data_IF_640924115334
#
_entry.id   IF_640924115334
#
_cell.length_a   1.000
_cell.length_b   1.000
_cell.length_c   1.000
_cell.angle_alpha   90.00
_cell.angle_beta   90.00
_cell.angle_gamma   90.00
#
_symmetry.space_group_name_H-M   'P 1'
#
loop_
_entity.id
_entity.type
_entity.pdbx_description
1 polymer ?
#
# COMPACT_ATOMS: atom_id res chain seq x y z
N UNK A 1 19.69 9.94 -5.97
CA UNK A 1 19.74 8.43 -6.21
C UNK A 1 18.59 7.70 -5.87
N UNK A 2 18.20 6.70 -7.15
CA UNK A 2 16.66 6.13 -5.93
C UNK A 2 17.63 4.96 -5.64
N UNK A 3 16.49 4.43 -4.34
CA UNK A 3 17.43 3.33 -3.37
C UNK A 3 16.64 2.35 -3.99
N UNK A 4 17.87 0.94 -4.27
CA UNK A 4 17.52 -0.46 -5.11
C UNK A 4 16.93 -1.34 -3.46
N UNK A 5 16.00 -2.04 -4.00
CA UNK A 5 14.94 -3.16 -3.09
C UNK A 5 14.93 -4.26 -3.86
N UNK A 6 15.18 -5.15 -3.11
CA UNK A 6 15.12 -6.95 -3.77
C UNK A 6 13.89 -7.25 -3.38
N UNK A 7 12.75 -7.49 -3.83
CA UNK A 7 11.52 -8.05 -3.65
C UNK A 7 11.74 -9.38 -3.44
N UNK A 8 12.43 -10.12 -3.66
CA UNK A 8 13.13 -11.83 -3.64
C UNK A 8 13.18 -12.01 -2.36
N UNK A 9 13.98 -11.36 -1.57
CA UNK A 9 14.67 -11.32 0.07
C UNK A 9 13.81 -11.87 1.30
N UNK A 10 14.32 -12.95 1.19
CA UNK A 10 13.22 -13.80 2.39
C UNK A 10 12.28 -14.90 1.80
N UNK A 11 11.41 -14.28 2.20
CA UNK A 11 9.80 -14.95 1.55
C UNK A 11 9.66 -14.62 0.31
N UNK A 12 10.69 -13.69 -0.35
CA UNK A 12 9.46 -12.52 -1.20
C UNK A 12 8.42 -12.19 -1.31
N UNK A 13 7.84 -11.96 -0.13
CA UNK A 13 5.99 -11.59 -0.13
C UNK A 13 5.71 -10.01 -0.53
N UNK A 14 4.43 -9.97 -0.58
CA UNK A 14 4.07 -8.28 -1.02
C UNK A 14 3.93 -7.60 0.07
N UNK A 15 4.66 -8.27 1.43
CA UNK A 15 4.86 -7.03 2.73
C UNK A 15 6.24 -5.71 2.12
N UNK A 16 7.41 -6.85 1.66
CA UNK A 16 8.71 -6.13 0.83
C UNK A 16 7.96 -4.73 0.31
N UNK A 17 7.37 -4.89 -1.24
CA UNK A 17 6.73 -3.77 -1.56
C UNK A 17 5.73 -2.74 -0.88
N UNK A 18 4.74 -3.58 -0.28
CA UNK A 18 3.82 -2.14 0.20
C UNK A 18 5.09 -1.42 1.43
N UNK A 19 5.45 -1.99 2.06
CA UNK A 19 6.46 -1.30 2.98
C UNK A 19 7.34 -0.32 2.70
N UNK A 20 8.00 -0.89 1.38
CA UNK A 20 9.23 0.27 0.55
C UNK A 20 8.21 1.63 -0.32
N UNK A 21 6.82 1.23 -0.52
CA UNK A 21 6.52 2.16 -1.01
C UNK A 21 6.13 3.22 -0.21
N UNK A 22 5.56 2.46 1.21
CA UNK A 22 5.06 3.54 2.02
C UNK A 22 6.17 4.38 2.21
N UNK A 23 6.75 3.70 2.91
CA UNK A 23 8.53 4.27 3.24
C UNK A 23 9.14 5.02 2.47
N UNK A 24 8.71 5.03 1.10
CA UNK A 24 9.02 6.06 0.18
C UNK A 24 8.75 7.13 0.09
N UNK A 25 7.14 7.14 0.18
CA UNK A 25 6.45 7.94 0.36
C UNK A 25 6.67 8.94 1.51
N UNK A 26 6.78 8.55 2.60
CA UNK A 26 7.08 9.41 3.69
C UNK A 26 8.36 10.13 3.99
N UNK A 27 8.96 9.66 3.63
CA UNK A 27 10.97 9.85 3.34
C UNK A 27 11.07 10.61 2.63
N UNK A 28 10.58 10.94 1.33
CA UNK A 28 11.15 11.52 0.00
C UNK A 28 12.15 10.82 -0.95
N UNK A 29 11.84 9.67 -0.48
CA UNK A 29 13.08 8.80 -1.04
C UNK A 29 12.57 8.01 -2.02
N UNK A 30 12.84 8.32 -4.07
CA UNK A 30 12.63 7.68 -4.92
C UNK A 30 13.43 6.05 -4.49
N UNK A 31 12.29 5.09 -4.61
CA UNK A 31 12.84 3.43 -4.90
C UNK A 31 12.50 2.86 -6.20
N UNK A 32 13.32 1.69 -6.54
CA UNK A 32 13.04 1.07 -7.20
C UNK A 32 13.30 -0.63 -6.46
N UNK A 33 12.12 -1.44 -6.47
CA UNK A 33 11.62 -2.28 -5.92
C UNK A 33 11.82 -3.53 -7.47
N UNK A 34 12.81 -4.26 -7.40
CA UNK A 34 13.11 -5.60 -8.43
C UNK A 34 12.43 -6.46 -7.89
N UNK A 35 12.51 -7.75 -8.77
CA UNK A 35 12.27 -9.06 -8.13
C UNK A 35 11.20 -9.70 -7.44
N UNK A 36 9.84 -8.12 -7.81
CA UNK A 36 8.78 -8.62 -6.94
C UNK A 36 8.07 -9.91 -6.58
N UNK A 37 7.61 -10.53 -6.08
CA UNK A 37 7.19 -11.74 -5.56
C UNK A 37 7.86 -12.50 -6.80
N UNK A 38 8.74 -12.59 -6.69
CA UNK A 38 9.91 -13.75 -7.62
C UNK A 38 9.76 -15.24 -7.25
N UNK A 39 9.56 -15.56 -6.24
CA UNK A 39 9.61 -17.07 -5.51
C UNK A 39 8.63 -17.59 -4.94
N UNK A 40 7.15 -16.68 -5.66
CA UNK A 40 5.70 -16.96 -5.68
C UNK A 40 5.31 -17.64 -6.68
N UNK A 41 4.48 -18.50 -6.18
CA UNK A 41 3.55 -19.48 -7.47
C UNK A 41 3.39 -18.43 -8.52
N UNK A 42 2.60 -17.22 -8.19
CA UNK A 42 2.55 -16.13 -9.49
C UNK A 42 3.24 -14.95 -9.26
N UNK A 43 3.91 -15.15 -9.86
CA UNK A 43 5.24 -13.43 -9.21
C UNK A 43 4.80 -12.06 -9.78
N UNK A 44 5.66 -11.67 -9.47
CA UNK A 44 5.33 -9.94 -9.82
C UNK A 44 3.62 -9.30 -9.39
N UNK A 45 3.22 -8.33 -9.25
CA UNK A 45 2.47 -8.01 -9.12
C UNK A 45 0.77 -8.19 -8.93
N UNK A 46 0.14 -8.48 -8.18
CA UNK A 46 -1.26 -9.19 -8.07
C UNK A 46 -2.08 -7.80 -7.93
N UNK A 47 -3.41 -7.48 -8.02
CA UNK A 47 -4.19 -6.83 -8.32
C UNK A 47 -4.57 -5.87 -6.91
N UNK A 48 -4.15 -6.64 -5.74
CA UNK A 48 -4.40 -5.79 -4.51
C UNK A 48 -2.68 -4.87 -4.41
N UNK A 49 -1.57 -5.76 -4.84
CA UNK A 49 -0.50 -4.79 -4.72
C UNK A 49 -0.48 -3.39 -5.86
N UNK A 50 -1.10 -4.02 -6.94
CA UNK A 50 -0.98 -2.44 -8.06
C UNK A 50 -1.72 -1.63 -7.16
N UNK A 51 -2.73 -1.82 -6.50
CA UNK A 51 -4.27 -0.78 -6.24
C UNK A 51 -3.46 -0.18 -4.84
N UNK A 52 -2.73 -0.73 -4.44
CA UNK A 52 -2.19 -0.13 -2.85
C UNK A 52 -1.06 0.94 -3.49
N UNK A 53 -0.22 0.57 -4.37
CA UNK A 53 0.79 1.45 -5.22
C UNK A 53 0.20 2.52 -5.58
N UNK A 54 -1.11 2.42 -6.36
CA UNK A 54 -1.97 3.60 -7.02
C UNK A 54 -2.64 4.51 -5.95
N UNK A 55 -2.98 3.84 -5.09
CA UNK A 55 -3.77 4.62 -3.78
C UNK A 55 -2.83 5.70 -3.12
N UNK A 56 -1.28 5.03 -2.84
CA UNK A 56 -0.03 6.28 -2.49
C UNK A 56 0.51 6.98 -3.72
N UNK A 57 0.16 6.06 -4.45
CA UNK A 57 0.72 7.35 -5.91
C UNK A 57 -0.75 8.36 -5.75
N UNK A 58 -2.04 8.46 -5.67
CA UNK A 58 -2.86 9.27 -5.93
C UNK A 58 -2.46 10.59 -4.76
N UNK A 59 -2.13 9.78 -2.88
CA UNK A 59 -2.31 10.53 -1.96
C UNK A 59 -0.71 11.40 -1.91
N UNK A 60 0.29 11.17 -2.76
CA UNK A 60 1.37 11.83 -2.60
C UNK A 60 2.00 12.18 -4.38
N UNK A 61 0.94 11.98 -5.10
CA UNK A 61 1.01 12.97 -6.69
C UNK A 61 2.31 12.33 -7.12
N UNK A 62 2.72 10.73 -6.83
CA UNK A 62 4.03 10.21 -7.17
C UNK A 62 4.31 9.64 -8.55
N UNK A 63 5.17 10.19 -9.66
CA UNK A 63 5.37 9.57 -10.82
C UNK A 63 5.75 7.68 -10.23
N UNK A 64 5.14 6.85 -10.89
CA UNK A 64 5.40 5.19 -10.94
C UNK A 64 5.63 4.59 -12.13
N UNK A 65 6.68 3.81 -12.53
CA UNK A 65 6.50 3.08 -13.93
C UNK A 65 6.07 1.48 -13.56
N UNK A 66 6.09 0.68 -14.05
CA UNK A 66 5.89 -0.87 -13.96
C UNK A 66 4.03 -0.89 -13.53
N UNK A 67 3.49 -0.29 -13.27
CA UNK A 67 2.05 -0.16 -13.01
C UNK A 67 1.59 -0.78 -14.12
N UNK A 68 1.34 -2.53 -13.85
CA UNK A 68 0.37 -3.28 -14.69
C UNK A 68 0.57 -4.70 -13.64
N UNK A 69 -0.38 -5.75 -13.61
CA UNK A 69 -0.26 -6.77 -13.20
C UNK A 69 0.72 -8.06 -14.12
N UNK A 70 1.26 -8.55 -12.98
CA UNK A 70 2.19 -9.50 -13.77
C UNK A 70 3.90 -8.54 -13.48
N UNK A 71 4.24 -7.14 -13.08
CA UNK A 71 4.91 -6.43 -13.17
C UNK A 71 6.01 -7.32 -11.83
N UNK A 72 7.74 -7.41 -12.63
CA UNK A 72 8.15 -8.00 -11.42
C UNK A 72 9.08 -6.36 -10.80
N UNK A 73 8.54 -5.51 -11.27
CA UNK A 73 9.61 -3.99 -10.79
C UNK A 73 8.70 -3.12 -11.46
N UNK A 74 8.92 -2.24 -10.14
CA UNK A 74 8.17 -0.77 -9.77
C UNK A 74 9.25 0.33 -9.57
N UNK A 75 9.51 1.77 -10.46
CA UNK A 75 9.68 2.32 -9.70
C UNK A 75 9.05 3.84 -9.57
N UNK A 76 9.14 3.99 -7.90
CA UNK A 76 8.43 4.93 -7.43
C UNK A 76 9.00 6.05 -6.79
N UNK A 77 8.57 7.26 -7.57
CA UNK A 77 8.88 8.65 -7.15
C UNK A 77 8.14 9.40 -6.67
N UNK A 78 8.07 10.07 -5.20
CA UNK A 78 7.22 10.68 -4.56
C UNK A 78 7.36 11.78 -4.82
N UNK A 79 6.34 12.93 -4.97
CA UNK A 79 6.29 14.43 -5.57
C UNK A 79 5.79 15.38 -4.62
N UNK A 80 4.53 14.87 -3.24
CA UNK A 80 3.99 15.74 -2.63
C UNK A 80 3.39 14.56 -1.15
N UNK A 81 2.70 15.70 -0.43
CA UNK A 81 1.95 14.50 0.89
C UNK A 81 1.01 14.93 0.90
N UNK A 82 0.08 15.10 -0.65
CA UNK A 82 -0.87 16.16 -0.95
C UNK A 82 -2.52 15.37 0.08
N UNK A 83 -2.44 13.97 0.11
CA UNK A 83 -3.84 13.64 1.22
C UNK A 83 -5.08 13.96 0.01
N UNK A 84 -6.27 13.97 0.78
CA UNK A 84 -7.65 14.28 0.14
C UNK A 84 -8.57 12.78 -0.74
N UNK A 85 -9.46 13.08 -1.15
CA UNK A 85 -10.61 11.65 -1.39
C UNK A 85 -9.55 10.92 -2.49
N UNK A 86 -9.80 9.67 -2.03
CA UNK A 86 -9.12 8.38 -3.10
C UNK A 86 -10.28 7.59 -3.22
N UNK A 87 -10.65 6.55 -4.60
CA UNK A 87 -11.27 5.52 -4.50
C UNK A 87 -11.14 4.96 -5.62
N UNK A 88 -10.52 3.26 -4.38
CA UNK A 88 -10.17 2.21 -5.06
C UNK A 88 -10.79 0.71 -5.22
N UNK A 89 -11.20 0.28 -6.48
CA UNK A 89 -11.80 -0.94 -6.30
C UNK A 89 -10.71 -1.60 -7.23
N UNK A 90 -10.49 -2.54 -6.60
CA UNK A 90 -9.52 -4.01 -6.50
C UNK A 90 -10.23 -4.66 -7.81
N UNK A 91 -11.46 -4.71 -8.21
CA UNK A 91 -11.90 -5.73 -9.18
C UNK A 91 -12.17 -7.20 -8.96
N UNK A 92 -11.48 -7.51 -7.83
CA UNK A 92 -11.14 -9.15 -7.11
C UNK A 92 -11.32 -9.10 -5.66
N UNK A 93 -11.66 -10.06 -5.61
CA UNK A 93 -11.73 -10.62 -4.34
C UNK A 93 -9.77 -10.18 -3.02
N UNK A 94 -8.87 -9.16 -3.78
CA UNK A 94 -7.92 -8.87 -3.15
C UNK A 94 -8.57 -8.52 -1.72
N UNK A 95 -7.34 -8.21 -1.06
CA UNK A 95 -7.57 -7.72 0.40
C UNK A 95 -7.37 -6.15 0.47
N UNK A 96 -8.92 -5.35 0.86
CA UNK A 96 -8.56 -4.26 1.15
C UNK A 96 -7.73 -3.77 2.23
N UNK A 97 -7.92 -4.53 3.27
CA UNK A 97 -6.99 -3.78 4.52
C UNK A 97 -5.64 -4.18 4.23
N UNK A 98 -4.81 -4.75 3.36
CA UNK A 98 -3.14 -4.76 2.95
C UNK A 98 -3.23 -3.39 2.07
N UNK A 99 -4.17 -2.90 1.41
CA UNK A 99 -4.07 -1.72 0.84
C UNK A 99 -3.96 -0.64 1.68
N UNK A 100 -5.09 -0.73 2.94
CA UNK A 100 -5.32 -0.01 3.93
C UNK A 100 -4.12 0.24 4.92
N UNK A 101 -3.24 -0.93 5.07
CA UNK A 101 -2.03 -0.82 5.86
C UNK A 101 -1.14 0.20 4.78
N UNK A 102 -0.83 0.45 3.57
CA UNK A 102 -0.05 1.05 2.73
C UNK A 102 -0.87 2.68 2.56
N UNK A 103 -2.09 2.94 2.61
CA UNK A 103 -2.39 3.93 2.99
C UNK A 103 -2.05 5.14 4.38
N UNK A 104 -2.18 3.82 5.80
CA UNK A 104 -2.38 4.54 6.80
C UNK A 104 -0.92 4.77 7.50
N UNK A 105 -0.18 3.92 6.38
CA UNK A 105 1.15 4.42 6.89
C UNK A 105 1.80 6.21 6.62
N UNK A 106 1.19 6.38 5.28
CA UNK A 106 1.26 7.69 4.32
C UNK A 106 0.67 8.50 5.40
N UNK A 107 -0.79 8.27 5.31
CA UNK A 107 -1.89 9.42 5.98
C UNK A 107 -1.53 10.51 6.95
N UNK A 108 -0.53 9.59 8.14
CA UNK A 108 -0.10 10.75 8.83
C UNK A 108 0.60 12.42 8.42
N UNK A 109 1.22 11.73 7.35
CA UNK A 109 2.27 12.67 7.14
C UNK A 109 1.50 13.63 5.33
N UNK A 110 0.61 13.19 5.17
CA UNK A 110 -0.63 14.36 4.56
C UNK A 110 -0.83 15.26 4.96
N UNK A 111 -1.15 16.54 4.10
CA UNK A 111 -1.75 18.41 4.23
C UNK A 111 -3.17 18.10 4.81
N UNK A 112 -3.63 16.96 3.49
CA UNK A 112 -5.19 16.86 3.80
C UNK A 112 -5.37 15.58 4.54
N UNK A 113 -6.63 15.71 5.06
CA UNK A 113 -7.49 14.25 5.58
C UNK A 113 -7.66 13.51 4.88
N UNK A 114 -7.66 12.61 4.89
CA UNK A 114 -7.50 11.00 3.56
C UNK A 114 -9.09 10.76 4.15
N UNK A 115 -9.67 10.86 2.90
CA UNK A 115 -10.92 10.14 2.64
C UNK A 115 -10.92 8.80 1.84
N UNK A 116 -11.19 7.53 2.32
CA UNK A 116 -10.14 6.08 1.23
C UNK A 116 -11.93 5.86 0.89
N UNK A 117 -12.08 5.50 -0.20
CA UNK A 117 -13.26 4.69 -0.51
C UNK A 117 -13.00 2.97 -0.92
N UNK A 118 -12.67 2.14 -0.18
CA UNK A 118 -11.88 0.54 -0.81
C UNK A 118 -12.96 -0.15 -1.24
N UNK A 119 -13.27 -1.10 -2.59
CA UNK A 119 -13.70 -1.84 -2.23
C UNK A 119 -13.09 -3.45 -2.86
N UNK A 120 -13.45 -4.27 -2.37
CA UNK A 120 -12.50 -5.86 -2.22
C UNK A 120 -12.55 -6.39 -1.20
N UNK A 121 -12.07 -7.26 -0.94
CA UNK A 121 -12.16 -8.62 -0.03
C UNK A 121 -11.83 -8.26 1.63
N UNK A 122 -12.79 -8.01 2.42
CA UNK A 122 -12.76 -7.71 3.85
C UNK A 122 -12.22 -9.06 4.71
N UNK A 123 -12.56 -9.92 4.06
CA UNK A 123 -11.93 -11.07 4.92
C UNK A 123 -10.98 -12.00 3.87
N UNK A 124 -9.72 -12.36 3.52
CA UNK A 124 -9.42 -13.01 2.52
C UNK A 124 -8.06 -13.52 3.60
N UNK A 125 -7.75 -14.93 2.29
CA UNK A 125 -6.61 -15.95 3.50
C UNK A 125 -5.07 -14.85 3.64
N UNK A 126 -4.31 -15.27 4.18
CA UNK A 126 -3.21 -14.31 4.54
C UNK A 126 -3.21 -13.09 4.75
N UNK A 127 -4.17 -12.64 4.75
CA UNK A 127 -4.40 -10.65 5.52
C UNK A 127 -5.07 -10.78 6.72
N UNK A 128 -5.08 -9.37 7.41
CA UNK A 128 -5.31 -9.22 8.35
C UNK A 128 -7.47 -9.08 7.84
N UNK A 129 -8.17 -9.67 8.73
CA UNK A 129 -9.46 -9.41 8.34
C UNK A 129 -9.92 -7.73 9.02
N UNK A 130 -10.64 -7.48 8.13
CA UNK A 130 -11.43 -6.21 8.31
C UNK A 130 -11.75 -6.14 10.00
N UNK A 131 -12.48 -6.99 10.86
CA UNK A 131 -12.81 -6.75 11.81
C UNK A 131 -11.66 -6.40 13.19
N UNK A 132 -10.71 -7.32 12.55
CA UNK A 132 -9.34 -6.90 13.28
C UNK A 132 -8.97 -5.43 12.98
N UNK A 133 -8.98 -5.20 11.80
CA UNK A 133 -8.43 -4.00 11.78
C UNK A 133 -9.89 -2.36 12.47
N UNK A 134 -10.71 -2.98 12.50
CA UNK A 134 -11.29 -2.22 13.38
C UNK A 134 -11.65 -2.19 15.18
N UNK A 135 -11.76 -3.43 15.42
CA UNK A 135 -11.86 -3.84 17.13
C UNK A 135 -10.28 -4.18 17.54
N UNK A 136 -9.32 -4.16 16.76
CA UNK A 136 -7.87 -4.20 17.55
C UNK A 136 -6.82 -3.50 17.27
N UNK A 137 -6.79 -3.26 15.53
CA UNK A 137 -5.77 -2.39 15.73
C UNK A 137 -5.65 -0.74 15.22
N UNK A 138 -6.78 -0.38 15.28
CA UNK A 138 -6.88 1.23 15.20
C UNK A 138 -7.47 1.33 16.45
N UNK A 139 -7.85 1.08 17.75
CA UNK A 139 -8.06 0.71 19.19
C UNK A 139 -6.57 1.51 18.90
N UNK A 140 -5.65 0.95 18.95
CA UNK A 140 -4.01 0.85 19.64
C UNK A 140 -3.30 1.84 18.86
N UNK A 141 -3.79 2.02 17.30
CA UNK A 141 -3.72 3.49 16.62
C UNK A 141 -4.07 4.78 17.22
N UNK A 142 -5.15 4.98 17.43
CA UNK A 142 -5.63 5.81 18.53
C UNK A 142 -4.70 6.06 19.78
N UNK A 143 -4.48 5.38 20.28
CA UNK A 143 -3.73 5.36 21.50
C UNK A 143 -2.32 6.03 21.42
N UNK A 144 -1.92 5.75 20.24
CA UNK A 144 -0.69 6.12 19.59
C UNK A 144 -0.80 7.47 18.84
N UNK A 145 -2.06 8.25 19.37
CA UNK A 145 -2.66 9.99 18.17
C UNK A 145 -2.75 9.63 16.84
N UNK A 146 -3.18 8.30 16.56
CA UNK A 146 -3.85 8.24 14.68
C UNK A 146 -4.92 8.47 15.08
N UNK A 147 -5.91 9.74 14.50
CA UNK A 147 -7.03 9.50 14.04
C UNK A 147 -7.64 9.30 12.79
N UNK A 148 -7.92 7.92 13.05
CA UNK A 148 -8.51 7.48 11.72
C UNK A 148 -9.80 6.96 12.10
N UNK A 149 -11.48 6.61 11.33
CA UNK A 149 -11.98 6.20 11.26
C UNK A 149 -12.53 4.91 10.15
N UNK A 150 -13.26 3.95 10.52
CA UNK A 150 -13.24 2.80 9.40
C UNK A 150 -15.03 2.61 9.43
N UNK A 151 -15.68 3.12 8.30
CA UNK A 151 -17.16 2.35 7.99
C UNK A 151 -17.17 1.36 6.94
N UNK A 152 -18.16 0.50 7.25
CA UNK A 152 -18.34 -0.53 6.23
C UNK A 152 -19.70 -0.24 6.39
#
# INVERSE_FOLDING_TARGET
MAIEIDGSTLEGGGQILRSAIAFAAVLDKPVVVKNIRAKRKNPGLRPQHLHGILAVKQLTDAKVKGTHVGSSQIEFFPQSHRGGKITVNIGTAGSITLVLQAIMVVAPFCEQAIVATLKGGTNVAWSPPIDYLQHVFLPRLHQMGFLGQLHL
#
